data_IF_170499309285
#
_entry.id   IF_170499309285
#
_cell.length_a   1.000
_cell.length_b   1.000
_cell.length_c   1.000
_cell.angle_alpha   90.00
_cell.angle_beta   90.00
_cell.angle_gamma   90.00
#
_symmetry.space_group_name_H-M   'P 1'
#
loop_
_entity.id
_entity.type
_entity.pdbx_description
1 polymer ?
#
# COMPACT_ATOMS: atom_id res chain seq x y z
N UNK A 1 15.52 -13.21 -17.64
CA UNK A 1 14.21 -12.90 -18.18
C UNK A 1 13.65 -12.06 -17.61
N UNK A 2 13.66 -10.84 -18.15
CA UNK A 2 12.96 -9.41 -17.31
C UNK A 2 11.35 -9.95 -17.61
N UNK A 3 10.41 -9.98 -16.37
CA UNK A 3 8.60 -10.38 -16.29
C UNK A 3 8.03 -9.34 -16.99
N UNK A 4 7.14 -8.85 -17.10
CA UNK A 4 6.23 -8.12 -17.73
C UNK A 4 5.83 -6.90 -16.32
N UNK A 5 7.09 -6.02 -16.73
CA UNK A 5 6.18 -4.53 -15.75
C UNK A 5 5.10 -4.11 -16.12
N UNK A 6 3.98 -4.58 -15.76
CA UNK A 6 2.80 -3.59 -15.91
C UNK A 6 2.69 -2.30 -15.44
N UNK A 7 3.19 -1.24 -15.94
CA UNK A 7 3.04 0.13 -15.17
C UNK A 7 1.63 0.34 -14.45
N UNK A 8 0.55 -0.25 -14.95
CA UNK A 8 -0.51 0.45 -14.71
C UNK A 8 -1.46 -0.29 -13.53
N UNK A 9 -0.29 -1.60 -13.39
CA UNK A 9 -0.45 -2.24 -11.68
C UNK A 9 0.38 -1.78 -10.41
N UNK A 10 1.63 -1.05 -11.17
CA UNK A 10 2.22 -0.63 -9.75
C UNK A 10 1.87 0.61 -8.85
N UNK A 11 2.32 0.21 -7.38
CA UNK A 11 2.13 1.56 -6.89
C UNK A 11 3.45 1.89 -6.08
N UNK A 12 3.47 3.07 -5.93
CA UNK A 12 4.58 3.89 -5.17
C UNK A 12 4.82 3.41 -3.94
N UNK A 13 5.85 3.03 -3.52
CA UNK A 13 6.61 2.84 -2.23
C UNK A 13 8.21 3.55 -1.44
N UNK A 14 8.13 4.37 -0.48
CA UNK A 14 9.17 4.61 -0.17
C UNK A 14 10.36 3.69 0.46
N UNK A 15 11.57 3.68 0.32
CA UNK A 15 12.56 2.82 1.00
C UNK A 15 12.22 1.82 1.90
N UNK A 16 12.04 2.76 2.64
CA UNK A 16 11.68 1.95 3.97
C UNK A 16 10.39 1.06 4.20
N UNK A 17 9.15 1.88 3.46
CA UNK A 17 8.05 0.47 3.22
C UNK A 17 8.49 -0.48 1.85
N UNK A 18 9.68 -0.33 1.25
CA UNK A 18 9.28 -1.14 0.08
C UNK A 18 9.58 -2.80 0.96
N UNK A 19 10.43 -2.50 2.27
CA UNK A 19 10.92 -3.62 2.72
C UNK A 19 9.92 -4.58 3.59
N UNK A 20 8.60 -3.73 3.84
CA UNK A 20 7.51 -4.35 4.09
C UNK A 20 6.77 -5.49 3.49
N UNK A 21 7.57 -5.44 1.80
CA UNK A 21 7.04 -6.76 1.15
C UNK A 21 7.52 -7.94 1.36
N UNK A 22 8.71 -7.84 1.94
CA UNK A 22 9.58 -8.75 2.28
C UNK A 22 8.87 -9.62 3.58
N UNK A 23 7.97 -8.46 4.60
CA UNK A 23 7.43 -9.01 5.75
C UNK A 23 6.01 -9.66 5.19
N UNK A 24 5.48 -10.01 4.09
CA UNK A 24 4.17 -10.88 4.10
C UNK A 24 2.97 -9.45 3.68
N UNK A 25 3.63 -7.96 3.67
CA UNK A 25 2.73 -6.89 3.11
C UNK A 25 2.18 -6.84 1.57
N UNK A 26 1.26 -6.86 0.95
CA UNK A 26 1.03 -5.88 -0.12
C UNK A 26 0.54 -5.18 -0.48
N UNK A 27 0.71 -4.66 -1.88
CA UNK A 27 0.03 -3.62 -1.93
C UNK A 27 -0.71 -3.63 -3.43
N UNK A 28 -1.85 -2.74 -3.40
CA UNK A 28 -3.20 -2.68 -4.47
C UNK A 28 -3.25 -0.72 -4.99
N UNK A 29 -3.48 -0.99 -6.01
CA UNK A 29 -3.30 0.15 -6.75
C UNK A 29 -4.94 0.30 -6.84
N UNK A 30 -5.75 1.39 -5.90
CA UNK A 30 -7.27 1.30 -6.10
C UNK A 30 -7.48 2.54 -8.00
N UNK A 31 -8.90 2.05 -7.62
CA UNK A 31 -9.37 3.47 -8.81
C UNK A 31 -9.32 4.51 -8.62
N UNK A 32 -9.16 5.47 -7.52
CA UNK A 32 -9.12 6.44 -7.58
C UNK A 32 -7.36 6.53 -7.26
N UNK A 33 -6.45 5.77 -7.69
CA UNK A 33 -4.83 6.04 -7.75
C UNK A 33 -4.09 5.76 -6.55
N UNK A 34 -5.06 5.34 -5.31
CA UNK A 34 -4.49 5.25 -4.29
C UNK A 34 -3.32 3.69 -3.98
N UNK A 35 -2.17 4.08 -3.37
CA UNK A 35 -1.86 2.75 -2.91
C UNK A 35 -2.61 2.40 -1.59
N UNK A 36 -3.07 1.22 -1.51
CA UNK A 36 -3.18 0.13 -0.25
C UNK A 36 -2.36 -0.91 -0.04
N UNK A 37 -2.33 -0.39 1.16
CA UNK A 37 -1.09 -1.56 1.96
C UNK A 37 -2.34 -2.86 2.46
N UNK A 38 -1.80 -3.94 2.39
CA UNK A 38 -2.73 -5.01 2.72
C UNK A 38 -1.75 -5.79 3.83
N UNK A 39 -2.11 -6.50 4.69
CA UNK A 39 -1.43 -6.38 6.00
C UNK A 39 -1.52 -7.83 5.88
N UNK A 40 -0.28 -8.56 6.03
CA UNK A 40 -0.26 -10.02 6.35
C UNK A 40 -1.46 -10.73 7.69
N UNK A 41 -2.10 -11.65 7.80
CA UNK A 41 -3.52 -12.29 7.74
C UNK A 41 -3.43 -12.15 9.94
N UNK A 42 -2.19 -12.51 10.31
CA UNK A 42 -2.05 -12.31 11.86
C UNK A 42 -1.85 -11.52 12.09
N UNK A 43 -1.42 -10.48 11.53
CA UNK A 43 -1.16 -9.22 12.06
C UNK A 43 -2.97 -8.42 12.85
N UNK A 44 -3.41 -7.99 13.69
CA UNK A 44 -4.33 -7.77 14.44
C UNK A 44 -4.14 -6.31 14.36
N UNK A 45 -4.70 -5.99 12.71
CA UNK A 45 -5.04 -4.22 12.63
C UNK A 45 -6.18 -4.39 12.75
N UNK A 46 -6.63 -3.22 13.91
CA UNK A 46 -8.41 -2.35 13.91
C UNK A 46 -8.90 -2.74 12.16
N UNK A 47 -10.14 -2.96 11.53
CA UNK A 47 -10.60 -2.46 10.79
C UNK A 47 -10.70 -1.43 10.02
N UNK A 48 -10.23 -1.17 9.48
CA UNK A 48 -10.35 0.98 8.74
C UNK A 48 -9.06 1.29 7.75
N UNK A 49 -9.22 2.36 7.58
CA UNK A 49 -8.13 3.09 6.48
C UNK A 49 -7.36 4.14 7.19
N UNK A 50 -6.20 3.68 8.11
CA UNK A 50 -4.92 4.70 7.83
C UNK A 50 -5.10 5.99 7.37
N UNK A 51 -5.51 7.23 8.27
CA UNK A 51 -5.19 8.48 7.60
C UNK A 51 -4.18 9.12 7.41
N UNK A 52 -3.11 8.53 7.65
CA UNK A 52 -1.92 9.39 9.03
C UNK A 52 -0.84 9.57 8.09
N UNK A 53 -0.74 8.94 6.85
CA UNK A 53 -0.20 9.63 5.46
C UNK A 53 -1.11 11.06 4.58
N UNK A 54 -2.65 11.06 4.96
CA UNK A 54 -3.58 11.62 4.60
C UNK A 54 -3.91 12.47 4.93
N UNK A 55 -3.67 13.42 5.72
CA UNK A 55 -4.25 15.11 6.55
C UNK A 55 -4.97 15.66 5.77
N UNK A 56 -4.88 15.68 4.82
CA UNK A 56 -5.89 16.30 4.02
C UNK A 56 -7.38 15.42 4.02
N UNK A 57 -7.42 13.93 4.51
CA UNK A 57 -8.73 13.40 4.79
C UNK A 57 -9.40 13.90 5.93
N UNK A 58 -8.87 14.59 6.40
CA UNK A 58 -9.08 15.31 8.31
C UNK A 58 -9.61 16.49 8.21
N UNK A 59 -9.18 17.67 7.12
CA UNK A 59 -9.46 18.98 6.87
C UNK A 59 -10.51 18.94 6.06
N UNK A 60 -11.76 19.33 6.55
CA UNK A 60 -12.99 20.11 5.99
C UNK A 60 -12.86 21.46 6.07
#
# INVERSE_FOLDING_TARGET
>A
TGGRTDIDTLTFACTGHHKLLDHGWTTKKLANGHTQWIPPPHLPLPVGTNTYHHPERLLN
#
